data_IF_670627945530
#
_entry.id   IF_670627945530
#
_cell.length_a   1.000
_cell.length_b   1.000
_cell.length_c   1.000
_cell.angle_alpha   90.00
_cell.angle_beta   90.00
_cell.angle_gamma   90.00
#
_symmetry.space_group_name_H-M   'P 1'
#
loop_
_entity.id
_entity.type
_entity.pdbx_description
1 polymer ?
#
# COMPACT_ATOMS: atom_id res chain seq x y z
N UNK A 1 21.34 -2.05 13.01
CA UNK A 1 19.61 -2.61 13.67
C UNK A 1 18.99 -2.65 12.05
N UNK A 2 18.86 -3.87 11.47
CA UNK A 2 17.84 -3.56 10.18
C UNK A 2 15.96 -4.13 10.80
N UNK A 3 15.10 -2.71 10.37
CA UNK A 3 13.68 -2.95 11.32
C UNK A 3 12.98 -3.62 9.51
N UNK A 4 12.83 -4.43 9.62
CA UNK A 4 12.13 -5.34 8.11
C UNK A 4 10.74 -6.10 8.95
N UNK A 5 10.52 -5.37 10.13
CA UNK A 5 8.58 -5.77 10.36
C UNK A 5 7.51 -5.42 9.62
N UNK A 6 6.33 -5.60 9.59
CA UNK A 6 5.44 -6.26 8.34
C UNK A 6 4.73 -4.78 8.81
N UNK A 7 4.60 -4.02 10.20
CA UNK A 7 3.83 -3.11 10.96
C UNK A 7 5.24 -1.96 11.60
N UNK A 8 6.13 -2.21 11.59
CA UNK A 8 7.25 -1.46 12.35
C UNK A 8 7.28 -1.40 13.71
N UNK A 9 6.98 -2.78 14.16
CA UNK A 9 7.08 -3.14 15.44
C UNK A 9 8.34 -2.36 16.30
N UNK A 10 9.46 -2.61 15.54
CA UNK A 10 10.84 -1.85 16.25
C UNK A 10 10.52 -0.70 16.55
N UNK A 11 10.06 0.55 15.66
CA UNK A 11 9.72 1.89 15.39
C UNK A 11 8.94 1.72 16.43
N UNK A 12 7.98 1.31 16.78
CA UNK A 12 6.99 1.37 17.62
C UNK A 12 7.88 1.28 19.25
N UNK A 13 8.54 -0.27 19.54
CA UNK A 13 9.27 -0.48 20.54
C UNK A 13 10.66 0.57 20.95
N UNK A 14 10.94 1.17 20.51
CA UNK A 14 12.26 2.42 20.41
C UNK A 14 11.39 3.68 20.37
N UNK A 15 10.20 3.78 20.50
CA UNK A 15 9.47 5.19 20.41
C UNK A 15 9.93 5.94 19.34
N UNK A 16 10.41 5.25 18.18
CA UNK A 16 10.88 6.33 17.18
C UNK A 16 9.31 7.02 16.58
N UNK A 17 9.58 8.95 16.13
CA UNK A 17 8.74 9.28 15.50
C UNK A 17 7.85 8.59 14.24
N UNK A 18 6.82 8.39 14.22
CA UNK A 18 6.19 7.73 12.80
C UNK A 18 4.67 8.69 12.95
N UNK A 19 4.56 8.51 11.46
CA UNK A 19 3.22 8.71 11.42
C UNK A 19 2.17 7.20 10.85
N UNK A 20 0.48 7.66 11.25
CA UNK A 20 -0.17 6.22 10.76
C UNK A 20 -1.18 6.83 10.07
N UNK A 21 -1.98 6.08 9.59
CA UNK A 21 -3.26 6.71 8.88
C UNK A 21 -3.14 7.69 7.96
N UNK A 22 -4.23 8.83 7.93
CA UNK A 22 -4.04 9.38 7.29
C UNK A 22 -3.03 10.73 7.50
N UNK A 23 -2.62 11.26 6.93
CA UNK A 23 -1.92 12.54 6.51
C UNK A 23 -2.81 13.81 6.30
N UNK A 24 -2.71 14.58 7.38
CA UNK A 24 -2.83 15.99 6.84
C UNK A 24 -3.14 16.74 5.13
N UNK A 25 -4.10 17.35 5.09
CA UNK A 25 -4.42 17.82 3.71
C UNK A 25 -2.84 19.26 4.04
N UNK A 26 -2.25 19.28 3.09
CA UNK A 26 -1.16 20.21 2.67
C UNK A 26 -0.65 20.40 1.39
N UNK A 27 -0.09 21.07 1.00
CA UNK A 27 0.62 21.45 -0.59
C UNK A 27 1.39 20.08 -0.98
N UNK A 28 2.04 19.09 -0.59
CA UNK A 28 2.40 18.44 -0.20
C UNK A 28 1.56 16.61 -0.42
N UNK A 29 0.61 16.75 0.21
CA UNK A 29 -0.43 15.69 -0.24
C UNK A 29 -1.66 16.58 -0.21
N UNK A 30 -1.96 17.44 -1.10
CA UNK A 30 -3.31 17.99 -1.54
C UNK A 30 -4.46 17.25 -2.32
N UNK A 31 -4.31 15.49 -1.78
CA UNK A 31 -5.61 14.79 -2.33
C UNK A 31 -6.07 14.32 -0.79
N UNK A 32 -5.57 14.45 -0.11
CA UNK A 32 -5.72 14.42 1.34
C UNK A 32 -7.17 14.33 1.53
N UNK A 33 -8.02 12.97 2.39
CA UNK A 33 -9.09 12.78 2.65
C UNK A 33 -9.62 13.74 3.86
N UNK A 34 -8.23 14.28 4.62
CA UNK A 34 -8.85 15.03 6.20
C UNK A 34 -7.88 16.29 6.47
N UNK A 35 -8.51 16.88 7.15
CA UNK A 35 -7.96 18.38 7.62
C UNK A 35 -6.88 18.36 8.62
N UNK A 36 -6.94 17.56 9.52
CA UNK A 36 -6.47 16.19 10.84
C UNK A 36 -5.71 14.79 10.16
N UNK A 37 -4.90 14.67 11.22
CA UNK A 37 -4.11 13.25 10.57
C UNK A 37 -5.12 12.69 11.93
N UNK A 38 -5.28 11.57 11.04
CA UNK A 38 -5.84 10.68 11.11
C UNK A 38 -5.62 9.07 11.28
N UNK A 39 -5.06 8.49 12.77
CA UNK A 39 -4.35 7.09 13.09
C UNK A 39 -4.92 6.55 12.75
N UNK A 40 -6.68 6.64 13.18
CA UNK A 40 -7.54 5.03 12.92
C UNK A 40 -7.65 4.75 11.07
N UNK A 41 -7.74 5.50 10.26
CA UNK A 41 -7.77 4.95 9.12
C UNK A 41 -6.38 4.56 8.76
N UNK A 42 -5.83 3.26 8.71
CA UNK A 42 -5.07 2.67 7.49
C UNK A 42 -5.93 1.81 6.71
N UNK A 43 -5.26 1.37 5.62
CA UNK A 43 -5.24 1.06 4.09
C UNK A 43 -5.83 -0.88 5.19
N UNK A 44 -6.91 -1.18 4.51
CA UNK A 44 -7.45 -2.88 4.60
C UNK A 44 -6.82 -3.26 4.51
N UNK A 45 -6.45 -4.75 5.51
CA UNK A 45 -5.61 -6.09 5.27
C UNK A 45 -6.15 -7.13 4.89
N UNK A 46 -5.76 -8.17 4.77
CA UNK A 46 -6.27 -9.26 3.65
C UNK A 46 -6.14 -10.64 4.15
N UNK A 47 -6.56 -11.84 5.10
CA UNK A 47 -6.26 -12.58 4.62
C UNK A 47 -6.35 -13.59 3.42
N UNK A 48 -5.83 -14.00 2.74
CA UNK A 48 -6.09 -14.53 1.57
C UNK A 48 -6.34 -16.13 2.20
N UNK A 49 -7.09 -16.69 0.97
CA UNK A 49 -7.07 -18.26 1.08
C UNK A 49 -7.71 -19.02 -0.32
N UNK A 50 -7.09 -20.09 -0.45
CA UNK A 50 -7.32 -20.85 -2.12
C UNK A 50 -8.25 -21.77 -2.30
N UNK A 51 -9.20 -21.85 -3.23
CA UNK A 51 -9.47 -22.57 -3.69
C UNK A 51 -9.61 -23.27 -4.62
N UNK A 52 -10.10 -24.72 -4.68
CA UNK A 52 -9.95 -25.26 -6.39
C UNK A 52 -11.33 -25.73 -6.71
N UNK A 53 -11.49 -25.39 -8.17
CA UNK A 53 -12.61 -26.29 -8.87
C UNK A 53 -12.93 -27.48 -8.89
N UNK A 54 -14.08 -27.92 -9.05
CA UNK A 54 -14.39 -29.05 -9.03
C UNK A 54 -15.21 -29.74 -9.26
N UNK A 55 -15.10 -30.98 -9.76
CA UNK A 55 -16.36 -31.67 -11.25
C UNK A 55 -18.11 -31.62 -10.67
N UNK A 56 -17.95 -32.05 -9.55
CA UNK A 56 -19.54 -32.11 -8.65
C UNK A 56 -19.45 -31.07 -7.48
N UNK A 57 -20.77 -30.53 -7.86
CA UNK A 57 -20.90 -29.24 -6.63
C UNK A 57 -20.42 -30.08 -5.46
N UNK A 58 -20.14 -29.00 -4.49
CA UNK A 58 -19.67 -29.30 -3.04
C UNK A 58 -20.93 -28.61 -2.45
N UNK A 59 -20.88 -29.43 -0.79
CA UNK A 59 -21.81 -28.99 -0.10
C UNK A 59 -20.83 -28.27 1.54
N UNK A 60 -21.67 -26.68 1.55
CA UNK A 60 -20.99 -26.23 2.70
C UNK A 60 -21.92 -25.97 3.45
N UNK A 61 -21.57 -25.99 4.50
CA UNK A 61 -22.10 -25.35 5.94
C UNK A 61 -21.98 -24.01 5.95
N UNK A 62 -23.02 -23.51 6.24
CA UNK A 62 -23.45 -22.16 6.89
C UNK A 62 -22.55 -22.04 7.95
N UNK A 63 -21.32 -21.14 7.79
CA UNK A 63 -20.95 -20.24 9.48
C UNK A 63 -21.46 -19.92 10.51
N UNK A 64 -21.42 -19.83 11.21
CA UNK A 64 -21.95 -19.51 12.14
C UNK A 64 -22.09 -18.22 12.35
N UNK A 65 -20.93 -17.27 12.06
CA UNK A 65 -20.57 -16.08 11.86
C UNK A 65 -21.04 -15.16 10.67
N UNK A 66 -21.57 -16.44 9.35
CA UNK A 66 -21.66 -15.55 8.37
C UNK A 66 -23.37 -14.44 8.17
N UNK A 67 -23.94 -14.83 8.73
CA UNK A 67 -25.00 -13.96 8.82
C UNK A 67 -24.51 -12.62 9.14
N UNK A 68 -23.22 -12.47 10.13
CA UNK A 68 -23.12 -10.92 10.43
C UNK A 68 -22.28 -10.26 9.58
N UNK A 69 -21.29 -11.39 8.58
CA UNK A 69 -20.79 -10.30 7.52
C UNK A 69 -21.33 -10.61 6.22
N UNK A 70 -22.57 -11.44 5.82
CA UNK A 70 -23.58 -11.28 4.77
C UNK A 70 -23.81 -9.97 3.94
N UNK A 71 -23.72 -9.20 4.95
CA UNK A 71 -24.33 -7.70 4.42
C UNK A 71 -22.97 -6.77 3.74
N UNK A 72 -22.18 -7.47 4.33
CA UNK A 72 -20.65 -6.71 3.60
C UNK A 72 -20.03 -7.23 2.01
N UNK A 73 -20.93 -8.04 1.26
CA UNK A 73 -19.84 -8.87 0.54
C UNK A 73 -20.42 -8.34 -0.96
N UNK A 74 -19.34 -8.22 -1.66
CA UNK A 74 -19.87 -7.60 -3.30
C UNK A 74 -18.79 -7.93 -4.35
N UNK A 75 -19.51 -8.15 -5.55
CA UNK A 75 -18.65 -7.87 -6.63
C UNK A 75 -17.76 -5.99 -7.17
N UNK A 76 -18.48 -5.52 -6.13
CA UNK A 76 -17.92 -4.26 -5.78
C UNK A 76 -18.35 -3.23 -7.18
N UNK A 77 -18.16 -3.74 -9.02
CA UNK A 77 -18.73 -2.72 -9.65
C UNK A 77 -19.71 -4.01 -10.89
N UNK A 78 -20.28 -3.32 -11.55
CA UNK A 78 -21.43 -4.24 -12.32
C UNK A 78 -20.51 -4.84 -13.87
N UNK A 79 -19.43 -4.76 -14.31
CA UNK A 79 -18.60 -5.04 -15.26
C UNK A 79 -17.50 -6.27 -14.34
N UNK A 80 -17.06 -5.77 -13.24
CA UNK A 80 -16.67 -6.99 -12.72
C UNK A 80 -17.37 -7.84 -11.79
N UNK A 81 -18.71 -7.83 -11.77
CA UNK A 81 -19.55 -8.54 -11.62
C UNK A 81 -19.56 -10.70 -12.58
N UNK A 82 -18.94 -10.89 -12.20
CA UNK A 82 -18.52 -12.40 -12.53
C UNK A 82 -17.57 -13.25 -11.91
N UNK A 83 -18.40 -14.50 -11.06
CA UNK A 83 -17.63 -15.33 -10.74
C UNK A 83 -16.40 -16.11 -11.05
N UNK A 84 -16.69 -16.18 -12.42
CA UNK A 84 -15.56 -16.84 -13.57
C UNK A 84 -14.64 -15.56 -13.29
N UNK A 85 -14.92 -14.58 -13.70
CA UNK A 85 -13.59 -13.74 -13.91
C UNK A 85 -12.84 -13.22 -12.37
N UNK A 86 -13.26 -13.09 -11.27
CA UNK A 86 -12.72 -13.48 -9.80
C UNK A 86 -11.76 -14.56 -10.09
N UNK A 87 -12.52 -15.59 -10.04
CA UNK A 87 -11.74 -16.81 -10.01
C UNK A 87 -10.17 -16.64 -10.97
N UNK A 88 -10.38 -16.66 -11.74
CA UNK A 88 -9.72 -16.88 -13.12
C UNK A 88 -8.46 -15.34 -12.78
N UNK A 89 -8.77 -14.48 -12.61
CA UNK A 89 -8.11 -13.33 -12.61
C UNK A 89 -7.40 -13.69 -11.28
N UNK A 90 -7.31 -14.27 -10.74
CA UNK A 90 -6.49 -14.86 -9.10
C UNK A 90 -6.02 -16.27 -9.12
N UNK A 91 -6.17 -17.17 -10.31
CA UNK A 91 -5.59 -18.55 -10.56
C UNK A 91 -4.02 -18.63 -10.46
N UNK A 92 -3.79 -19.58 -9.88
CA UNK A 92 -2.52 -19.85 -9.26
C UNK A 92 -1.83 -20.91 -10.05
N UNK A 93 -3.02 -22.07 -9.81
CA UNK A 93 -2.72 -23.01 -11.10
C UNK A 93 -3.40 -23.83 -11.96
N UNK A 94 -3.87 -24.19 -13.08
CA UNK A 94 -4.18 -25.02 -14.16
C UNK A 94 -3.20 -26.17 -14.31
N UNK A 95 -4.50 -27.66 -14.66
CA UNK A 95 -4.17 -28.43 -15.19
C UNK A 95 -4.10 -28.56 -16.41
N UNK A 96 -4.76 -27.40 -17.17
CA UNK A 96 -4.41 -27.36 -18.43
C UNK A 96 -4.07 -26.03 -18.97
N UNK A 97 -2.64 -25.41 -19.11
CA UNK A 97 -2.49 -23.83 -19.26
C UNK A 97 -2.40 -23.66 -20.69
N UNK A 98 -2.24 -24.53 -21.47
CA UNK A 98 -2.41 -24.51 -23.02
C UNK A 98 -3.79 -24.01 -23.58
N UNK A 99 -4.93 -24.38 -22.53
CA UNK A 99 -6.45 -23.75 -23.25
C UNK A 99 -6.32 -22.88 -23.14
N UNK A 100 -5.30 -21.45 -22.34
CA UNK A 100 -5.23 -20.07 -22.07
C UNK A 100 -4.25 -19.55 -22.93
N UNK A 101 -3.49 -20.24 -24.09
CA UNK A 101 -2.65 -19.51 -25.08
C UNK A 101 -3.45 -18.56 -26.00
N UNK A 102 -3.22 -17.44 -26.28
CA UNK A 102 -4.29 -16.69 -27.28
C UNK A 102 -5.35 -16.32 -27.22
N UNK A 103 -6.02 -16.58 -25.93
CA UNK A 103 -7.34 -16.14 -26.00
C UNK A 103 -7.79 -14.35 -24.94
N UNK A 104 -8.75 -13.89 -25.55
CA UNK A 104 -9.12 -12.57 -25.40
C UNK A 104 -9.70 -12.58 -23.94
N UNK A 105 -9.01 -11.44 -23.41
CA UNK A 105 -9.81 -11.29 -21.75
C UNK A 105 -11.28 -11.40 -21.45
N UNK A 106 -12.25 -10.93 -22.40
CA UNK A 106 -13.97 -11.56 -22.04
C UNK A 106 -14.11 -13.33 -22.31
N UNK A 107 -12.72 -14.11 -22.66
CA UNK A 107 -13.33 -15.44 -22.46
C UNK A 107 -12.66 -15.39 -20.58
N UNK A 108 -12.30 -15.27 -19.94
CA UNK A 108 -12.54 -15.00 -18.63
C UNK A 108 -13.19 -14.67 -17.69
N UNK A 109 -14.65 -14.27 -18.68
CA UNK A 109 -15.57 -14.15 -17.20
C UNK A 109 -16.90 -15.11 -17.79
N UNK A 110 -16.65 -16.08 -18.40
CA UNK A 110 -17.20 -17.32 -18.95
C UNK A 110 -16.98 -18.62 -18.39
N UNK A 111 -17.90 -18.91 -17.71
CA UNK A 111 -17.84 -20.35 -16.88
C UNK A 111 -16.90 -21.73 -17.53
N UNK A 112 -16.68 -21.18 -18.62
CA UNK A 112 -15.49 -22.44 -19.39
C UNK A 112 -14.49 -22.40 -18.96
N UNK A 113 -14.18 -20.86 -18.32
CA UNK A 113 -12.83 -20.19 -18.63
C UNK A 113 -12.10 -21.09 -17.07
N UNK A 114 -12.87 -21.95 -16.50
CA UNK A 114 -12.83 -22.30 -14.71
C UNK A 114 -12.87 -23.98 -15.02
N UNK A 115 -11.24 -24.42 -14.88
CA UNK A 115 -11.57 -25.70 -15.10
C UNK A 115 -11.44 -26.96 -14.02
N UNK A 116 -12.07 -27.55 -14.02
CA UNK A 116 -12.11 -29.07 -13.12
C UNK A 116 -10.60 -28.66 -12.59
N UNK A 117 -10.04 -28.98 -11.27
CA UNK A 117 -8.89 -28.86 -11.05
C UNK A 117 -7.76 -27.45 -10.61
N UNK A 118 -8.68 -26.51 -11.39
CA UNK A 118 -8.00 -25.22 -11.40
C UNK A 118 -7.75 -24.74 -9.70
N UNK A 119 -7.26 -23.72 -9.70
CA UNK A 119 -6.75 -23.13 -8.10
C UNK A 119 -6.59 -21.84 -7.80
N UNK A 120 -7.36 -21.47 -7.43
CA UNK A 120 -7.19 -19.33 -7.19
C UNK A 120 -7.09 -19.32 -5.84
N UNK A 121 -6.24 -17.96 -5.90
CA UNK A 121 -5.69 -17.30 -4.50
C UNK A 121 -6.99 -16.33 -3.83
N UNK A 122 -7.90 -16.11 -3.14
CA UNK A 122 -8.58 -15.33 -3.33
C UNK A 122 -8.38 -13.80 -2.72
N UNK A 123 -8.77 -12.71 -3.21
CA UNK A 123 -8.50 -11.74 -2.44
C UNK A 123 -9.27 -10.58 -3.51
N UNK A 124 -10.37 -9.97 -2.51
CA UNK A 124 -11.60 -9.11 -3.27
C UNK A 124 -11.63 -7.51 -2.36
N UNK A 125 -11.83 -6.60 -2.87
CA UNK A 125 -11.92 -5.41 -1.80
C UNK A 125 -13.28 -5.58 -1.19
N UNK A 126 -14.52 -5.71 -1.69
CA UNK A 126 -15.64 -5.85 -1.29
C UNK A 126 -16.31 -7.38 -0.78
N UNK A 127 -14.65 -8.41 -0.74
CA UNK A 127 -14.77 -9.86 -0.20
C UNK A 127 -13.73 -10.07 1.09
N UNK A 128 -12.95 -9.88 1.31
CA UNK A 128 -12.04 -10.19 2.66
C UNK A 128 -11.06 -8.83 3.03
N UNK A 129 -11.26 -8.12 2.17
CA UNK A 129 -10.48 -7.09 2.73
C UNK A 129 -11.12 -6.74 4.10
N UNK A 130 -10.41 -6.46 5.39
CA UNK A 130 -11.12 -6.33 6.51
C UNK A 130 -10.78 -4.60 7.09
N UNK A 131 -10.93 -3.67 6.56
CA UNK A 131 -10.85 -2.33 6.52
C UNK A 131 -11.73 -1.37 7.94
N UNK A 132 -10.81 -1.49 8.78
CA UNK A 132 -11.38 -0.76 10.04
C UNK A 132 -11.02 0.46 9.80
N UNK A 133 -11.52 1.73 10.59
CA UNK A 133 -11.53 2.72 10.44
C UNK A 133 -11.68 3.64 11.76
N UNK A 134 -12.02 3.31 13.16
CA UNK A 134 -12.24 3.77 14.18
C UNK A 134 -11.46 3.73 15.41
N UNK A 135 -11.41 4.47 16.11
CA UNK A 135 -10.47 3.83 17.63
C UNK A 135 -10.93 2.71 18.16
N UNK A 136 -12.25 2.73 18.13
CA UNK A 136 -12.75 1.03 18.52
C UNK A 136 -12.58 0.13 17.92
N UNK A 137 -11.75 0.29 16.40
CA UNK A 137 -11.71 -0.78 15.17
C UNK A 137 -11.02 -0.45 14.26
N UNK A 138 -9.61 -0.49 14.66
CA UNK A 138 -7.97 -0.18 13.92
C UNK A 138 -7.34 -1.42 14.12
N UNK A 139 -6.47 -1.93 12.91
CA UNK A 139 -5.66 -3.09 13.02
C UNK A 139 -4.34 -2.36 13.97
N UNK A 140 -3.71 -1.73 13.56
CA UNK A 140 -2.67 -1.16 13.97
C UNK A 140 -2.97 0.18 15.22
N UNK A 141 -2.52 -0.41 16.19
CA UNK A 141 -2.44 0.49 17.52
C UNK A 141 -1.41 1.41 17.44
N UNK A 142 -2.12 2.77 17.83
CA UNK A 142 -1.73 4.23 17.57
C UNK A 142 -0.75 4.29 19.11
N UNK A 143 -0.16 5.31 18.88
CA UNK A 143 0.69 4.89 20.20
C UNK A 143 0.18 4.98 21.62
N UNK A 144 -0.68 6.14 21.62
CA UNK A 144 -1.61 6.37 22.97
C UNK A 144 -2.13 5.21 23.14
N UNK A 145 -2.80 4.09 22.14
CA UNK A 145 -3.02 2.73 22.32
C UNK A 145 -2.34 1.79 22.95
N UNK A 146 -0.85 2.02 22.48
CA UNK A 146 0.38 1.20 22.96
C UNK A 146 0.55 1.49 24.53
N UNK A 147 0.38 2.71 24.75
CA UNK A 147 0.97 3.22 26.24
C UNK A 147 -0.11 3.01 26.95
N UNK A 148 -1.47 3.35 26.79
CA UNK A 148 -2.75 2.73 27.63
C UNK A 148 -3.14 1.44 27.92
N UNK A 149 -2.62 0.03 26.81
CA UNK A 149 -2.83 -0.87 27.21
C UNK A 149 -1.63 -1.34 27.62
N UNK A 150 -0.55 -0.89 27.76
CA UNK A 150 0.85 -0.84 28.33
C UNK A 150 2.04 -1.79 27.61
N UNK A 151 1.19 -2.10 26.10
CA UNK A 151 2.62 -2.74 25.56
C UNK A 151 3.77 -1.86 24.95
N UNK A 152 4.16 -0.23 25.62
CA UNK A 152 5.51 0.12 25.59
C UNK A 152 5.87 0.34 26.72
N UNK A 153 5.53 -0.78 28.18
CA UNK A 153 6.09 -0.99 29.07
C UNK A 153 7.48 -2.51 28.78
N UNK A 154 8.25 -2.66 29.41
CA UNK A 154 9.58 -3.33 29.58
C UNK A 154 8.27 -5.05 29.85
N UNK A 155 8.55 -5.43 28.90
CA UNK A 155 8.10 -7.06 28.48
C UNK A 155 6.56 -7.01 28.43
N UNK A 156 5.91 -5.98 28.38
CA UNK A 156 4.61 -5.58 27.98
C UNK A 156 4.02 -5.93 26.40
N UNK A 157 5.29 -6.08 25.09
CA UNK A 157 4.82 -5.96 24.17
C UNK A 157 3.89 -6.87 23.13
N UNK A 158 2.85 -6.77 23.16
CA UNK A 158 2.18 -8.41 22.34
C UNK A 158 1.93 -7.55 20.49
N UNK A 159 3.02 -7.62 20.29
CA UNK A 159 2.90 -7.30 18.54
C UNK A 159 2.30 -5.61 17.92
N UNK A 160 1.86 -5.20 19.24
CA UNK A 160 1.36 -3.57 18.94
C UNK A 160 0.37 -3.84 17.92
N UNK A 161 -0.87 -4.96 17.39
CA UNK A 161 -1.81 -5.08 16.26
C UNK A 161 -3.28 -5.10 17.85
N UNK A 162 -4.06 -5.08 17.32
CA UNK A 162 -5.28 -5.46 17.59
C UNK A 162 -5.95 -6.51 17.46
N UNK A 163 -6.04 -7.65 17.99
CA UNK A 163 -6.20 -9.36 17.90
C UNK A 163 -7.80 -9.02 17.50
N UNK A 164 -8.46 -8.87 17.82
CA UNK A 164 -9.86 -8.60 17.64
C UNK A 164 -10.44 -8.38 16.43
N UNK A 165 -9.63 -7.12 15.61
CA UNK A 165 -9.60 -7.08 14.56
C UNK A 165 -8.73 -8.35 13.42
N UNK A 166 -7.52 -9.25 13.65
CA UNK A 166 -6.66 -9.67 13.53
C UNK A 166 -8.17 -10.81 12.73
N UNK A 167 -9.00 -11.50 14.14
CA UNK A 167 -9.89 -12.13 14.21
C UNK A 167 -11.35 -12.12 13.25
N UNK A 168 -11.81 -10.70 13.50
CA UNK A 168 -12.71 -10.73 12.78
C UNK A 168 -12.00 -10.17 11.09
N UNK A 169 -10.64 -10.58 10.62
CA UNK A 169 -10.16 -10.24 9.32
C UNK A 169 -10.78 -11.87 8.60
N UNK A 170 -10.62 -13.04 9.98
CA UNK A 170 -10.27 -14.11 9.68
C UNK A 170 -11.68 -14.48 9.27
N UNK A 171 -12.95 -14.07 9.71
CA UNK A 171 -13.97 -14.89 9.74
C UNK A 171 -14.80 -13.93 8.63
N UNK A 172 -13.97 -12.61 8.02
CA UNK A 172 -14.84 -11.93 6.66
C UNK A 172 -13.92 -13.13 5.51
N UNK A 173 -13.23 -13.44 5.66
CA UNK A 173 -12.58 -14.18 4.64
C UNK A 173 -12.82 -15.42 4.61
N UNK A 174 -13.21 -16.28 5.50
CA UNK A 174 -13.92 -17.56 5.74
C UNK A 174 -15.36 -17.81 4.93
N UNK A 175 -15.89 -16.40 5.08
CA UNK A 175 -17.10 -16.12 4.96
C UNK A 175 -17.39 -15.37 3.71
N UNK A 176 -16.76 -14.73 3.02
CA UNK A 176 -16.01 -14.71 1.43
C UNK A 176 -16.17 -16.54 1.03
N UNK A 177 -15.19 -16.69 0.81
CA UNK A 177 -15.45 -18.09 0.34
C UNK A 177 -16.76 -18.77 0.24
N UNK A 178 -17.77 -18.37 1.58
CA UNK A 178 -19.03 -19.22 1.50
C UNK A 178 -19.65 -18.35 0.60
N UNK A 179 -19.60 -16.67 0.72
CA UNK A 179 -20.44 -16.07 -0.23
C UNK A 179 -20.27 -16.17 -1.76
N UNK A 180 -19.20 -16.49 -2.21
CA UNK A 180 -18.95 -17.06 -3.48
C UNK A 180 -19.83 -17.88 -4.27
N UNK A 181 -19.34 -18.92 -3.18
CA UNK A 181 -19.97 -20.80 -3.53
C UNK A 181 -21.80 -20.54 -3.64
N UNK A 182 -21.92 -20.20 -2.17
CA UNK A 182 -23.31 -20.09 -1.96
C UNK A 182 -24.12 -19.24 -1.60
N UNK A 183 -23.69 -17.88 -1.25
CA UNK A 183 -23.93 -16.52 -1.58
C UNK A 183 -24.65 -16.15 -2.52
N UNK A 184 -26.04 -15.39 -2.26
CA UNK A 184 -26.82 -14.86 -3.23
C UNK A 184 -27.31 -13.43 -3.13
N UNK A 185 -26.38 -12.83 -2.09
CA UNK A 185 -26.49 -11.25 -2.35
C UNK A 185 -25.41 -10.64 -2.37
N UNK A 186 -25.64 -9.18 -2.75
CA UNK A 186 -24.90 -8.56 -3.37
C UNK A 186 -25.01 -6.85 -2.48
N UNK A 187 -23.96 -6.57 -1.54
CA UNK A 187 -24.19 -5.34 -0.71
C UNK A 187 -24.00 -4.12 -1.78
N UNK A 188 -23.47 -3.82 -2.09
CA UNK A 188 -23.07 -2.76 -3.73
C UNK A 188 -24.23 -2.41 -5.22
N UNK A 189 -24.47 -3.91 -5.64
CA UNK A 189 -25.03 -4.04 -6.66
C UNK A 189 -26.43 -4.41 -6.61
N UNK A 190 -26.91 -4.84 -5.67
CA UNK A 190 -28.53 -5.07 -5.52
C UNK A 190 -28.72 -6.62 -5.46
N UNK A 191 -29.84 -6.96 -5.54
CA UNK A 191 -30.57 -8.45 -6.05
C UNK A 191 -30.29 -9.09 -6.91
N UNK A 192 -30.41 -10.37 -7.20
CA UNK A 192 -30.09 -10.91 -8.89
C UNK A 192 -28.24 -10.98 -9.35
N UNK A 193 -27.96 -10.24 -8.90
CA UNK A 193 -26.60 -9.80 -9.27
C UNK A 193 -25.68 -11.36 -9.00
N UNK A 194 -25.92 -11.57 -7.68
CA UNK A 194 -25.24 -12.66 -7.34
C UNK A 194 -25.16 -14.42 -7.28
N UNK A 195 -24.91 -14.99 -7.94
CA UNK A 195 -25.56 -16.49 -8.26
C UNK A 195 -24.61 -17.36 -7.73
N UNK A 196 -25.17 -18.75 -6.80
CA UNK A 196 -24.45 -19.52 -6.11
C UNK A 196 -23.19 -20.46 -7.49
N UNK A 197 -21.91 -20.34 -6.96
CA UNK A 197 -21.38 -21.13 -7.63
C UNK A 197 -20.25 -22.62 -6.64
N UNK A 198 -21.47 -23.60 -6.69
CA UNK A 198 -21.17 -24.79 -5.69
C UNK A 198 -19.93 -25.26 -5.93
N UNK A 199 -19.56 -25.81 -7.17
CA UNK A 199 -18.44 -26.87 -7.69
C UNK A 199 -16.71 -26.05 -7.30
N UNK A 200 -17.02 -25.80 -6.21
CA UNK A 200 -15.53 -25.28 -5.53
C UNK A 200 -16.00 -26.10 -4.10
N UNK A 201 -13.91 -26.20 -3.46
CA UNK A 201 -14.21 -26.65 -2.41
C UNK A 201 -12.86 -25.65 -1.56
N UNK A 202 -12.90 -25.37 -0.29
CA UNK A 202 -11.61 -24.60 0.48
C UNK A 202 -10.63 -25.38 0.34
N UNK A 203 -9.60 -25.20 -0.11
CA UNK A 203 -8.09 -25.65 0.35
C UNK A 203 -7.77 -25.54 1.99
N UNK A 204 -7.36 -26.86 1.96
CA UNK A 204 -6.95 -26.49 3.88
C UNK A 204 -6.28 -27.52 4.05
N UNK A 205 -5.35 -27.38 5.22
CA UNK A 205 -4.42 -28.63 5.90
C UNK A 205 -3.07 -28.17 5.15
N UNK A 206 -1.21 -28.47 5.64
CA UNK A 206 -0.31 -27.95 5.40
C UNK A 206 0.56 -28.41 4.35
N UNK A 207 -0.68 -29.26 3.42
CA UNK A 207 0.01 -29.73 1.99
C UNK A 207 -1.13 -28.73 1.05
N UNK A 208 -1.82 -27.84 1.62
CA UNK A 208 -2.69 -26.96 0.66
C UNK A 208 -1.50 -25.40 0.33
N UNK A 209 -1.84 -24.96 -0.85
CA UNK A 209 -1.00 -23.99 -1.27
C UNK A 209 -1.23 -22.69 0.05
N UNK A 210 -1.91 -22.81 0.91
CA UNK A 210 -1.62 -21.71 2.22
C UNK A 210 -0.74 -22.23 3.16
N UNK A 211 -0.13 -23.53 3.03
CA UNK A 211 0.07 -24.15 3.95
C UNK A 211 -0.30 -24.21 5.47
N UNK A 212 -1.31 -23.67 5.87
CA UNK A 212 -2.15 -23.75 7.43
C UNK A 212 -3.54 -24.50 7.33
N UNK A 213 -3.66 -25.53 8.57
CA UNK A 213 -4.85 -26.30 8.87
C UNK A 213 -6.49 -25.25 8.77
N UNK A 214 -5.92 -24.24 8.80
CA UNK A 214 -7.42 -23.18 8.74
C UNK A 214 -7.47 -23.17 7.59
N UNK A 215 -6.75 -23.30 6.43
CA UNK A 215 -7.33 -22.47 4.53
C UNK A 215 -6.46 -21.44 4.64
N UNK A 216 -6.05 -20.08 5.73
CA UNK A 216 -6.19 -18.88 5.09
C UNK A 216 -4.58 -18.60 5.06
N UNK A 217 -3.99 -17.97 4.51
CA UNK A 217 -2.63 -17.54 4.74
C UNK A 217 -2.02 -17.18 6.10
N UNK A 218 -0.49 -17.60 5.95
CA UNK A 218 -0.15 -17.80 7.31
C UNK A 218 -0.14 -16.38 8.27
N UNK A 219 -0.03 -15.46 7.56
CA UNK A 219 -0.34 -13.85 7.64
C UNK A 219 -1.30 -13.21 7.11
N UNK A 220 -1.86 -12.45 7.10
CA UNK A 220 -2.50 -11.19 6.57
C UNK A 220 -1.38 -10.47 5.80
N UNK A 221 -1.86 -10.20 4.20
CA UNK A 221 -1.80 -9.05 3.38
C UNK A 221 -1.41 -7.63 4.11
N UNK A 222 -0.83 -6.95 4.74
CA UNK A 222 -0.81 -5.80 5.27
C UNK A 222 -0.25 -5.07 4.13
N UNK A 223 -1.36 -3.81 4.22
CA UNK A 223 -2.01 -2.43 3.08
C UNK A 223 -0.76 -1.41 3.72
N UNK A 224 -0.79 -1.31 4.70
CA UNK A 224 -0.01 0.01 5.40
C UNK A 224 0.46 -0.52 6.96
N UNK A 225 1.78 0.35 7.31
CA UNK A 225 2.42 0.35 8.64
C UNK A 225 2.96 1.47 9.27
N UNK A 226 3.06 1.36 10.33
CA UNK A 226 4.40 3.34 10.63
C UNK A 226 5.30 3.49 10.25
N UNK A 227 4.59 4.59 9.53
CA UNK A 227 5.41 4.84 8.32
C UNK A 227 6.59 6.24 9.41
N UNK A 228 8.07 5.67 9.81
CA UNK A 228 8.93 7.11 10.34
C UNK A 228 9.10 8.07 9.27
N UNK A 229 9.58 8.78 10.51
CA UNK A 229 9.63 10.28 9.60
C UNK A 229 11.42 10.05 9.31
N UNK A 230 11.40 10.23 8.35
CA UNK A 230 13.10 10.00 7.63
C UNK A 230 13.99 11.11 8.20
N UNK A 231 15.52 10.87 7.69
CA UNK A 231 16.50 11.40 8.18
C UNK A 231 16.56 12.75 7.96
N UNK A 232 16.37 13.90 9.00
CA UNK A 232 16.26 15.42 8.66
C UNK A 232 17.49 15.68 7.55
N UNK A 233 17.53 17.05 6.97
CA UNK A 233 18.17 17.62 6.17
C UNK A 233 18.52 19.06 6.15
N UNK A 234 19.02 19.63 5.31
CA UNK A 234 19.19 21.47 5.03
C UNK A 234 17.80 21.75 4.37
N UNK A 235 17.15 20.57 3.70
CA UNK A 235 15.83 21.15 2.98
C UNK A 235 14.34 20.74 3.62
N UNK A 236 14.89 19.26 4.67
CA UNK A 236 13.92 18.93 5.35
C UNK A 236 14.13 19.12 6.81
N UNK A 237 14.22 20.15 7.83
CA UNK A 237 14.75 20.25 8.91
C UNK A 237 13.58 19.39 9.78
N UNK A 238 12.61 18.88 9.59
CA UNK A 238 11.71 18.19 10.64
C UNK A 238 11.64 17.12 10.21
N UNK A 239 12.25 16.94 9.21
CA UNK A 239 12.11 14.91 8.85
C UNK A 239 12.26 14.81 7.38
N UNK A 240 12.50 14.42 6.94
CA UNK A 240 11.86 13.68 5.19
C UNK A 240 11.00 12.87 5.11
N UNK A 241 9.67 12.75 4.17
CA UNK A 241 8.71 12.36 3.97
C UNK A 241 8.89 12.16 2.28
N UNK A 242 8.48 11.12 1.65
CA UNK A 242 8.08 11.04 0.39
C UNK A 242 6.72 11.29 0.11
N UNK A 243 6.33 12.19 -0.32
CA UNK A 243 4.71 12.42 -0.30
C UNK A 243 4.30 12.32 -1.32
N UNK A 244 2.58 12.19 -1.98
CA UNK A 244 1.72 12.04 -3.25
C UNK A 244 2.66 12.82 -4.60
N UNK A 245 2.79 14.41 -4.26
CA UNK A 245 3.57 14.96 -5.78
C UNK A 245 4.46 14.80 -6.09
N UNK A 246 5.41 13.44 -5.13
CA UNK A 246 6.72 12.96 -5.52
C UNK A 246 6.36 11.96 -6.70
N UNK A 247 5.71 11.27 -6.56
CA UNK A 247 5.06 10.25 -7.46
C UNK A 247 3.56 10.27 -8.51
N UNK A 248 3.10 11.38 -7.78
CA UNK A 248 1.71 11.05 -8.92
C UNK A 248 1.49 11.89 -10.04
N UNK A 249 1.10 10.88 -11.15
CA UNK A 249 0.47 11.39 -12.32
C UNK A 249 -0.60 12.56 -12.23
N UNK A 250 -1.51 12.91 -10.84
CA UNK A 250 -2.56 13.42 -11.23
C UNK A 250 -2.14 14.65 -11.47
N UNK A 251 -3.32 15.18 -12.47
CA UNK A 251 -3.32 16.87 -12.89
C UNK A 251 -3.95 17.79 -11.44
N UNK A 252 -2.96 18.60 -11.38
CA UNK A 252 -3.04 19.47 -9.54
C UNK A 252 -3.84 20.95 -10.36
N UNK A 253 -3.74 20.94 -11.99
CA UNK A 253 -5.19 22.15 -12.35
C UNK A 253 -6.36 22.14 -12.46
N UNK A 254 -6.94 20.65 -12.06
CA UNK A 254 -8.21 20.15 -12.38
C UNK A 254 -8.60 21.22 -10.72
N UNK A 255 -10.06 21.74 -11.12
CA UNK A 255 -11.30 22.43 -10.88
C UNK A 255 -10.89 22.19 -9.10
N UNK A 256 -11.26 20.72 -8.54
CA UNK A 256 -11.15 20.44 -7.52
C UNK A 256 -9.98 20.96 -6.95
N UNK A 257 -8.74 20.71 -6.91
CA UNK A 257 -7.75 21.45 -6.09
C UNK A 257 -7.42 23.19 -5.50
N UNK A 258 -8.35 23.89 -7.06
CA UNK A 258 -8.49 25.13 -7.15
C UNK A 258 -9.88 25.68 -6.09
N UNK A 259 -10.75 24.86 -5.78
CA UNK A 259 -11.97 24.96 -5.23
C UNK A 259 -11.86 24.15 -3.69
N UNK A 260 -10.92 23.26 -3.56
CA UNK A 260 -11.19 22.20 -2.23
C UNK A 260 -9.32 23.41 -1.05
N UNK A 261 -8.47 23.65 -1.81
CA UNK A 261 -7.69 23.97 -0.86
C UNK A 261 -7.25 25.66 -1.08
N UNK A 262 -6.79 25.97 0.34
CA UNK A 262 -6.53 27.38 0.47
C UNK A 262 -5.97 28.18 -0.83
N UNK A 263 -6.06 29.14 -0.79
CA UNK A 263 -5.01 30.17 -1.63
C UNK A 263 -3.82 30.05 -1.49
N UNK A 264 -3.38 29.87 -0.14
CA UNK A 264 -1.92 29.50 0.13
C UNK A 264 -1.32 28.68 0.18
N UNK A 265 -2.54 27.60 0.12
CA UNK A 265 -1.92 25.64 0.04
C UNK A 265 -1.70 25.35 -1.68
N UNK A 266 -2.67 25.95 -2.49
CA UNK A 266 -2.61 25.70 -3.86
C UNK A 266 -1.81 26.55 -4.80
N UNK A 267 -1.18 27.81 -3.92
CA UNK A 267 -0.28 28.72 -4.83
C UNK A 267 1.43 27.87 -4.21
N UNK A 268 1.40 27.25 -2.91
CA UNK A 268 2.53 26.29 -2.90
C UNK A 268 2.69 25.01 -3.29
N UNK A 269 1.74 24.25 -3.53
CA UNK A 269 1.60 22.88 -4.47
C UNK A 269 2.02 23.41 -5.97
N UNK A 270 1.38 24.17 -6.66
CA UNK A 270 1.64 24.57 -7.65
C UNK A 270 3.31 25.02 -7.87
N UNK A 271 3.89 26.00 -6.79
CA UNK A 271 5.41 26.22 -6.67
C UNK A 271 6.16 25.00 -6.43
N UNK A 272 5.51 24.34 -6.18
CA UNK A 272 6.40 22.43 -5.63
C UNK A 272 6.12 21.67 -6.67
N UNK A 273 5.35 21.39 -7.62
CA UNK A 273 5.24 20.85 -9.20
C UNK A 273 5.66 21.70 -10.54
N UNK A 274 6.00 22.74 -9.99
CA UNK A 274 6.90 23.75 -11.36
C UNK A 274 8.07 23.04 -10.78
N UNK A 275 9.29 22.48 -9.90
CA UNK A 275 9.95 22.40 -10.38
C UNK A 275 11.29 23.25 -10.00
N UNK A 276 12.26 23.68 -10.81
CA UNK A 276 12.77 24.47 -11.00
C UNK A 276 12.23 25.62 -11.38
N UNK A 277 10.92 26.17 -11.94
CA UNK A 277 10.39 27.32 -12.04
C UNK A 277 9.59 27.76 -10.86
N UNK A 278 9.86 26.63 -9.74
CA UNK A 278 8.80 27.10 -8.63
C UNK A 278 9.40 28.57 -7.85
N UNK A 279 10.26 29.13 -8.12
CA UNK A 279 10.49 30.12 -7.61
C UNK A 279 10.13 31.48 -8.15
N UNK A 280 9.45 31.29 -9.62
CA UNK A 280 8.97 32.42 -10.33
C UNK A 280 7.33 32.78 -9.87
N UNK A 281 6.84 31.12 -9.74
CA UNK A 281 5.74 31.02 -8.86
C UNK A 281 5.45 31.96 -7.56
N UNK A 282 6.24 31.72 -6.84
CA UNK A 282 6.69 31.99 -5.09
C UNK A 282 6.64 33.27 -5.13
N UNK A 283 7.35 34.06 -6.18
CA UNK A 283 7.33 35.21 -6.45
C UNK A 283 6.04 35.99 -7.00
N UNK A 284 5.41 35.45 -7.64
CA UNK A 284 4.20 36.12 -8.16
C UNK A 284 4.67 36.49 -9.64
N UNK A 285 5.77 36.55 -10.54
CA UNK A 285 6.19 36.95 -11.42
C UNK A 285 5.84 36.16 -12.90
N UNK A 286 5.11 35.04 -12.34
CA UNK A 286 4.35 34.48 -13.51
C UNK A 286 3.16 33.96 -12.99
N UNK A 287 1.84 33.76 -13.81
CA UNK A 287 0.93 33.44 -13.66
C UNK A 287 0.99 31.71 -12.94
N UNK A 288 0.10 31.26 -11.95
CA UNK A 288 -0.14 30.17 -11.52
C UNK A 288 -0.45 28.97 -12.80
N UNK A 289 -1.70 29.46 -13.40
CA UNK A 289 -2.02 28.47 -14.45
C UNK A 289 -0.86 28.55 -15.83
N UNK A 290 0.02 29.12 -16.01
CA UNK A 290 0.84 29.18 -16.92
C UNK A 290 2.33 28.22 -17.04
N UNK A 291 2.10 27.88 -15.86
CA UNK A 291 3.51 26.91 -15.31
C UNK A 291 3.76 25.57 -15.58
N UNK A 292 4.86 25.11 -16.63
CA UNK A 292 4.99 23.87 -17.48
C UNK A 292 5.44 22.37 -16.16
N UNK A 293 4.18 21.82 -16.02
CA UNK A 293 4.42 20.78 -14.95
C UNK A 293 5.63 19.94 -14.86
N UNK A 294 5.97 19.66 -14.02
CA UNK A 294 6.64 18.37 -14.22
C UNK A 294 6.23 17.12 -14.55
N UNK A 295 6.36 16.28 -15.50
CA UNK A 295 5.72 14.69 -15.89
C UNK A 295 7.00 13.65 -15.92
N UNK A 296 7.22 13.93 -14.42
CA UNK A 296 7.92 12.79 -13.88
C UNK A 296 7.58 12.56 -12.15
N UNK A 297 8.31 11.64 -11.64
CA UNK A 297 8.67 11.86 -9.98
C UNK A 297 9.68 12.70 -9.91
N UNK A 298 9.82 13.03 -8.41
CA UNK A 298 11.08 13.65 -7.72
C UNK A 298 11.91 13.03 -8.02
N UNK A 299 13.17 12.80 -8.31
CA UNK A 299 14.64 12.35 -8.35
C UNK A 299 14.88 12.90 -7.13
N UNK A 300 15.82 11.74 -6.28
CA UNK A 300 16.47 11.78 -5.16
C UNK A 300 18.35 11.36 -5.62
N UNK A 301 18.80 12.11 -5.21
CA UNK A 301 20.62 11.87 -5.58
C UNK A 301 20.84 10.72 -4.31
N UNK A 302 20.08 10.65 -3.31
CA UNK A 302 20.02 8.71 -2.34
C UNK A 302 19.67 8.00 -2.35
N UNK A 303 19.25 7.87 -3.93
CA UNK A 303 18.55 6.92 -4.35
C UNK A 303 19.12 5.59 -4.57
N UNK A 304 18.53 4.38 -3.64
CA UNK A 304 19.51 3.03 -3.47
C UNK A 304 18.46 2.12 -3.80
N UNK A 305 17.47 2.19 -4.71
CA UNK A 305 16.37 1.24 -4.96
C UNK A 305 15.73 1.93 -6.17
N UNK A 306 14.44 1.41 -6.56
CA UNK A 306 13.38 1.79 -7.29
C UNK A 306 12.30 1.09 -6.85
N UNK A 307 11.33 1.93 -7.76
CA UNK A 307 9.82 1.09 -7.31
C UNK A 307 8.71 1.83 -8.73
N UNK A 308 7.63 1.18 -8.71
CA UNK A 308 6.87 1.48 -9.63
C UNK A 308 5.72 0.48 -9.52
N UNK A 309 4.22 1.22 -9.26
CA UNK A 309 3.36 0.66 -9.18
C UNK A 309 2.26 2.11 -9.11
N UNK A 310 0.60 1.42 -9.14
CA UNK A 310 -0.24 2.49 -8.85
C UNK A 310 -0.89 2.95 -8.03
N UNK A 311 -0.84 4.06 -7.37
CA UNK A 311 -1.63 4.67 -6.03
C UNK A 311 -2.73 3.60 -6.13
N UNK A 312 -2.73 2.83 -5.42
CA UNK A 312 -4.03 2.21 -5.42
C UNK A 312 -4.70 1.61 -3.81
N UNK A 313 -5.24 2.50 -3.31
CA UNK A 313 -6.30 2.30 -2.27
C UNK A 313 -7.56 1.39 -1.80
N UNK A 314 -7.18 1.12 -0.29
CA UNK A 314 -8.18 0.18 -0.02
C UNK A 314 -8.92 0.91 1.40
N UNK A 315 -9.77 1.99 1.31
CA UNK A 315 -9.83 2.80 2.44
C UNK A 315 -10.59 2.48 3.86
N UNK A 316 -10.55 2.95 4.68
CA UNK A 316 -11.11 2.46 5.93
C UNK A 316 -12.72 3.10 5.83
N UNK A 317 -13.19 2.11 6.13
CA UNK A 317 -14.88 2.51 6.83
C UNK A 317 -14.93 3.50 7.77
N UNK A 318 -16.02 4.01 7.78
CA UNK A 318 -17.11 5.58 8.17
C UNK A 318 -17.03 4.45 9.63
N UNK A 319 -18.16 3.56 9.72
CA UNK A 319 -18.72 3.20 10.22
C UNK A 319 -17.90 1.63 10.96
N UNK A 320 -18.11 1.25 12.21
CA UNK A 320 -17.68 0.20 12.98
C UNK A 320 -18.59 -0.80 13.78
N UNK A 321 -19.19 -1.95 13.40
CA UNK A 321 -18.36 -2.53 12.62
C UNK A 321 -18.09 -2.64 11.50
N UNK A 322 -17.07 -3.17 10.19
CA UNK A 322 -17.15 -2.62 8.98
C UNK A 322 -18.42 -3.53 8.41
N UNK A 323 -18.84 -4.08 9.13
CA UNK A 323 -20.03 -5.16 8.20
C UNK A 323 -21.20 -4.32 8.15
N UNK A 324 -21.21 -3.66 8.81
CA UNK A 324 -22.66 -2.53 9.15
C UNK A 324 -23.53 -1.98 7.42
N UNK A 325 -24.76 -2.92 7.34
CA UNK A 325 -25.30 -2.64 6.51
C UNK A 325 -25.76 -1.38 6.25
N UNK A 326 -25.03 -1.19 4.54
CA UNK A 326 -24.94 1.21 4.05
C UNK A 326 -23.48 1.05 4.89
N UNK A 327 -22.84 0.69 5.29
CA UNK A 327 -21.68 1.16 5.53
C UNK A 327 -20.90 2.00 4.31
N UNK A 328 -19.64 3.09 4.64
CA UNK A 328 -19.94 3.50 3.38
C UNK A 328 -18.00 3.63 4.11
N UNK A 329 -17.43 3.10 2.38
CA UNK A 329 -15.77 3.97 2.26
C UNK A 329 -15.47 5.27 2.86
N UNK A 330 -14.68 5.89 3.67
CA UNK A 330 -14.11 7.36 3.97
C UNK A 330 -14.09 7.85 2.32
N UNK A 331 -15.07 8.84 2.96
CA UNK A 331 -15.00 10.03 1.54
C UNK A 331 -14.27 11.09 1.09
N UNK A 332 -13.47 10.64 -0.10
CA UNK A 332 -12.36 11.50 -0.48
C UNK A 332 -11.17 10.73 -0.38
N UNK A 333 -11.27 9.60 0.27
CA UNK A 333 -10.08 8.87 0.39
C UNK A 333 -9.34 8.66 -0.84
N UNK A 334 -9.99 8.17 -2.07
CA UNK A 334 -9.88 7.57 -3.27
C UNK A 334 -9.47 8.77 -4.29
N UNK A 335 -8.83 9.86 -3.42
CA UNK A 335 -8.88 11.01 -4.47
C UNK A 335 -7.37 11.42 -4.67
N UNK A 336 -6.43 10.43 -4.38
CA UNK A 336 -5.38 10.66 -4.07
C UNK A 336 -4.92 9.17 -4.92
N UNK A 337 -5.86 8.61 -5.45
CA UNK A 337 -5.78 6.93 -6.22
C UNK A 337 -5.32 7.37 -7.76
N UNK A 338 -4.87 6.75 -8.25
CA UNK A 338 -4.42 6.37 -9.82
C UNK A 338 -2.86 6.38 -10.16
N UNK A 339 -2.65 6.44 -11.19
CA UNK A 339 -1.15 6.12 -12.20
C UNK A 339 -0.55 7.33 -11.21
N UNK A 340 1.05 6.25 -10.97
CA UNK A 340 2.37 6.97 -10.35
C UNK A 340 3.50 6.65 -11.81
N UNK A 341 3.93 8.11 -11.93
CA UNK A 341 5.42 7.88 -12.79
C UNK A 341 6.35 6.56 -11.54
N UNK A 342 7.25 5.98 -12.38
CA UNK A 342 8.74 5.09 -12.15
C UNK A 342 9.17 6.00 -10.86
N UNK A 343 9.83 5.75 -9.78
CA UNK A 343 9.80 6.88 -8.30
C UNK A 343 11.22 5.74 -8.10
N UNK A 344 11.84 6.53 -6.82
CA UNK A 344 13.29 6.22 -5.92
C UNK A 344 12.69 5.92 -4.93
N UNK A 345 13.36 4.93 -4.30
CA UNK A 345 13.85 4.99 -2.98
C UNK A 345 14.58 5.85 -2.04
N UNK A 346 14.28 6.51 -1.74
CA UNK A 346 15.76 7.26 -0.96
C UNK A 346 16.11 6.67 0.32
N UNK A 347 17.63 6.63 0.45
CA UNK A 347 18.45 6.76 1.27
C UNK A 347 18.08 7.03 2.53
N UNK A 348 17.38 8.75 2.68
CA UNK A 348 17.09 9.37 3.96
C UNK A 348 16.03 8.92 4.63
N UNK A 349 14.80 8.50 3.27
CA UNK A 349 13.52 7.63 3.95
C UNK A 349 13.59 6.45 4.85
N UNK A 350 15.05 5.63 4.71
CA UNK A 350 14.98 4.69 5.48
C UNK A 350 15.60 4.57 6.66
N UNK A 351 16.36 5.92 7.06
CA UNK A 351 17.21 6.05 8.03
C UNK A 351 15.95 7.12 9.13
N UNK A 352 15.89 6.59 10.55
CA UNK A 352 15.13 7.52 11.35
C UNK A 352 15.60 8.55 11.76
N UNK A 353 15.23 9.55 12.15
CA UNK A 353 15.64 10.90 12.52
C UNK A 353 17.00 10.95 13.71
N UNK A 354 16.79 9.99 14.98
CA UNK A 354 17.61 10.14 16.44
C UNK A 354 18.16 8.77 16.26
N UNK A 355 18.28 7.92 15.41
CA UNK A 355 18.74 6.55 15.39
C UNK A 355 19.49 6.63 14.31
N UNK A 356 21.27 6.73 14.72
CA UNK A 356 22.30 6.69 13.88
C UNK A 356 22.51 5.24 12.90
N UNK A 357 22.34 4.36 14.05
CA UNK A 357 22.40 2.66 13.48
C UNK A 357 21.34 1.99 13.53
N UNK A 358 20.22 2.45 12.93
CA UNK A 358 18.97 1.49 12.42
C UNK A 358 18.66 2.11 11.00
N UNK A 359 18.18 0.78 9.82
CA UNK A 359 17.71 1.15 8.61
C UNK A 359 16.46 1.00 8.65
N UNK A 360 15.24 1.39 8.52
CA UNK A 360 13.49 0.93 8.19
C UNK A 360 13.55 0.31 7.14
N UNK A 361 13.13 -0.76 6.43
CA UNK A 361 12.38 -0.77 4.96
C UNK A 361 11.01 -1.45 5.11
N UNK A 362 10.72 -1.47 4.02
CA UNK A 362 9.83 -1.91 3.55
C UNK A 362 8.42 -0.95 3.69
N UNK A 363 7.09 -1.24 4.04
CA UNK A 363 5.90 -0.31 4.65
C UNK A 363 6.46 0.52 5.44
N UNK A 364 7.05 0.60 6.25
CA UNK A 364 7.65 1.50 7.61
C UNK A 364 8.51 2.60 6.64
N UNK A 365 9.00 2.54 5.87
CA UNK A 365 10.00 3.95 5.53
C UNK A 365 9.11 4.94 5.35
N UNK A 366 9.65 6.39 4.96
CA UNK A 366 9.26 7.79 5.17
C UNK A 366 8.35 7.79 4.12
N UNK A 367 7.13 7.74 4.24
CA UNK A 367 5.98 7.84 3.17
C UNK A 367 4.96 8.50 3.43
N UNK A 368 4.28 9.60 2.69
CA UNK A 368 3.31 9.81 3.42
C UNK A 368 2.01 8.48 3.02
N UNK A 369 0.70 8.86 3.76
CA UNK A 369 -0.39 7.44 3.62
C UNK A 369 -0.76 7.58 2.32
N UNK A 370 -0.39 8.54 1.64
CA UNK A 370 -1.02 8.46 -0.72
C UNK A 370 0.24 7.78 -0.83
N UNK A 371 1.64 8.02 -0.21
CA UNK A 371 2.26 7.68 -1.32
C UNK A 371 2.83 6.18 -0.95
N UNK A 372 2.39 5.52 0.45
CA UNK A 372 2.21 4.12 0.77
C UNK A 372 1.82 3.45 0.13
N UNK A 373 0.60 4.25 -0.59
CA UNK A 373 -0.30 3.01 -1.24
C UNK A 373 0.77 2.05 -2.79
N UNK A 374 1.66 2.87 -3.11
CA UNK A 374 2.26 2.60 -4.11
C UNK A 374 3.26 1.76 -3.53
N UNK A 375 4.14 2.22 -2.42
CA UNK A 375 5.00 2.23 -1.88
C UNK A 375 5.13 0.58 -0.74
N UNK A 376 4.18 -0.28 -1.29
CA UNK A 376 3.41 -1.53 -0.37
C UNK A 376 3.90 -2.65 -1.20
N UNK A 377 4.51 -2.85 -2.55
CA UNK A 377 4.25 -4.01 -3.22
C UNK A 377 5.75 -4.94 -3.30
N UNK A 378 5.71 -6.16 -3.25
CA UNK A 378 6.81 -6.74 -2.89
C UNK A 378 8.04 -6.55 -3.68
N UNK A 379 7.80 -6.39 -4.85
CA UNK A 379 9.19 -5.78 -6.22
C UNK A 379 9.67 -4.93 -5.21
N UNK A 380 8.99 -3.57 -4.57
CA UNK A 380 9.69 -1.97 -3.79
C UNK A 380 10.50 -2.88 -2.67
N UNK A 381 9.36 -3.73 -1.99
CA UNK A 381 10.09 -4.21 -0.60
C UNK A 381 11.38 -4.90 -0.91
N UNK A 382 11.70 -5.83 -1.98
CA UNK A 382 12.80 -6.75 -2.13
C UNK A 382 13.97 -5.79 -2.40
N UNK A 383 13.45 -4.47 -3.63
CA UNK A 383 14.53 -3.30 -3.78
C UNK A 383 15.16 -2.86 -2.09
N UNK A 384 14.28 -2.27 -1.28
CA UNK A 384 14.36 -1.82 -0.27
C UNK A 384 15.23 -3.00 0.74
N UNK A 385 15.34 -3.81 0.41
CA UNK A 385 15.36 -4.81 1.56
C UNK A 385 16.86 -4.99 1.41
N UNK A 386 17.27 -5.42 -0.19
CA UNK A 386 18.37 -5.27 -0.87
C UNK A 386 19.58 -4.20 -0.84
N UNK A 387 18.78 -3.55 -0.63
CA UNK A 387 19.34 -1.74 -0.28
C UNK A 387 19.79 -1.44 1.12
N UNK A 388 18.93 -1.85 1.83
CA UNK A 388 19.36 -1.92 3.48
C UNK A 388 20.60 -3.24 4.09
N UNK A 389 20.68 -4.16 3.49
CA UNK A 389 21.28 -5.41 3.58
C UNK A 389 22.97 -4.56 3.10
N UNK A 390 22.95 -4.25 1.71
CA UNK A 390 24.26 -3.46 0.97
C UNK A 390 24.34 -2.47 1.62
N UNK A 391 23.94 -1.41 2.45
CA UNK A 391 23.94 -0.16 2.95
C UNK A 391 24.54 -0.52 4.08
N UNK A 392 23.75 -1.60 4.91
CA UNK A 392 24.75 -2.15 6.18
C UNK A 392 25.51 -2.71 6.13
N UNK A 393 25.94 -3.33 5.24
CA UNK A 393 27.56 -3.98 4.91
C UNK A 393 28.45 -2.99 4.93
N UNK A 394 28.10 -2.03 3.43
CA UNK A 394 29.21 -1.00 2.99
C UNK A 394 29.18 0.04 4.38
N UNK A 395 28.70 0.30 5.57
CA UNK A 395 28.88 1.26 6.89
C UNK A 395 29.43 0.54 7.39
N UNK A 396 29.46 -0.79 8.09
CA UNK A 396 30.22 -1.43 8.30
C UNK A 396 31.93 -1.89 7.86
N UNK A 397 31.69 -1.95 6.41
CA UNK A 397 32.75 -2.08 6.00
C UNK A 397 33.38 -0.53 6.14
N UNK A 398 33.13 0.40 5.98
CA UNK A 398 33.79 1.53 5.26
C UNK A 398 34.44 2.28 6.99
N UNK A 399 33.87 1.28 8.07
CA UNK A 399 33.87 2.48 9.64
C UNK A 399 32.95 3.60 9.44
N UNK A 400 31.83 3.80 8.75
CA UNK A 400 31.05 5.12 9.11
C UNK A 400 29.52 4.79 9.13
N UNK A 401 28.74 5.62 9.95
CA UNK A 401 27.50 6.08 10.18
C UNK A 401 26.28 5.99 9.25
N UNK A 402 25.37 5.63 9.50
CA UNK A 402 24.40 5.21 8.04
C UNK A 402 23.87 6.98 7.37
N UNK A 403 24.09 7.61 8.49
CA UNK A 403 23.68 9.17 8.40
C UNK A 403 24.56 9.74 7.62
N UNK A 404 26.07 9.63 7.61
CA UNK A 404 26.82 10.35 6.71
C UNK A 404 26.99 9.24 5.19
N UNK A 405 25.93 9.09 5.04
CA UNK A 405 25.90 8.59 3.38
C UNK A 405 24.51 10.17 2.68
N UNK A 406 24.07 10.95 4.01
CA UNK A 406 23.11 11.34 3.16
C UNK A 406 23.12 13.13 3.89
N UNK A 407 24.33 13.71 4.70
CA UNK A 407 24.19 14.46 5.36
C UNK A 407 24.41 15.90 5.13
N UNK A 408 25.68 16.10 3.71
CA UNK A 408 25.54 17.09 2.98
C UNK A 408 24.64 17.07 1.57
N UNK A 409 23.61 15.92 1.91
CA UNK A 409 22.59 16.14 0.67
C UNK A 409 21.88 17.86 0.25
N UNK A 410 22.02 18.39 -0.60
CA UNK A 410 22.03 17.57 -2.33
C UNK A 410 23.74 17.60 -2.65
N UNK A 411 24.38 18.01 -2.47
CA UNK A 411 25.90 17.92 -2.12
C UNK A 411 26.19 16.49 -2.79
N UNK A 412 27.83 17.02 -3.74
CA UNK A 412 28.22 15.69 -3.40
C UNK A 412 28.80 14.40 -2.27
N UNK A 413 27.68 13.42 -2.60
CA UNK A 413 28.41 12.39 -1.36
C UNK A 413 29.12 11.35 -1.73
N UNK A 414 30.66 10.91 -1.56
CA UNK A 414 31.27 10.18 -2.26
C UNK A 414 31.25 8.71 -1.66
N UNK A 415 30.47 9.04 -0.83
CA UNK A 415 30.63 6.89 0.17
C UNK A 415 29.31 6.79 -0.61
N UNK A 416 28.20 7.50 -0.47
CA UNK A 416 26.73 7.19 -1.07
C UNK A 416 27.07 6.82 -2.68
N UNK A 417 27.72 7.85 -3.58
CA UNK A 417 28.33 7.24 -5.11
C UNK A 417 28.64 5.69 -4.93
N UNK A 418 29.65 5.45 -4.03
CA UNK A 418 30.44 4.12 -4.10
C UNK A 418 29.12 3.21 -3.72
N UNK A 419 28.80 3.57 -2.80
CA UNK A 419 27.63 2.09 -2.53
C UNK A 419 26.12 2.10 -3.90
N UNK A 420 26.16 3.33 -4.10
CA UNK A 420 25.49 3.39 -5.83
C UNK A 420 25.75 2.39 -6.69
N UNK A 421 26.95 2.40 -6.85
CA UNK A 421 27.78 1.47 -7.91
C UNK A 421 27.46 0.70 -7.27
N UNK A 422 27.82 0.23 -6.39
CA UNK A 422 27.26 -1.33 -5.25
C UNK A 422 26.23 -2.14 -5.94
N UNK A 423 25.45 -1.05 -5.48
CA UNK A 423 23.50 -1.62 -5.39
C UNK A 423 23.81 -2.20 -7.21
N UNK A 424 24.51 -1.13 -7.89
CA UNK A 424 23.88 -1.09 -9.65
C UNK A 424 24.39 -2.23 -10.01
N UNK A 425 25.94 -2.54 -9.34
CA UNK A 425 26.48 -3.82 -9.57
C UNK A 425 26.07 -5.35 -9.41
N UNK A 426 25.49 -5.27 -8.45
CA UNK A 426 24.96 -6.11 -7.78
C UNK A 426 23.02 -6.39 -7.85
N UNK A 427 22.58 -5.71 -8.71
CA UNK A 427 21.21 -6.19 -9.61
C UNK A 427 19.73 -5.40 -8.91
N UNK A 428 20.35 -4.40 -8.28
CA UNK A 428 19.08 -3.58 -7.24
C UNK A 428 19.78 -2.00 -8.42
N UNK A 429 18.91 -1.47 -9.12
CA UNK A 429 19.18 -0.05 -9.88
C UNK A 429 18.60 0.53 -8.87
N UNK A 430 19.52 1.88 -8.77
CA UNK A 430 19.25 3.22 -8.07
C UNK A 430 18.51 4.37 -8.80
N UNK A 431 18.27 3.90 -10.15
CA UNK A 431 17.44 4.94 -11.00
C UNK A 431 16.63 3.67 -12.38
N UNK A 432 15.95 4.72 -12.73
CA UNK A 432 15.38 4.20 -14.06
C UNK A 432 16.15 4.37 -15.42
N UNK A 433 16.26 3.61 -16.43
CA UNK A 433 16.70 4.30 -17.43
C UNK A 433 16.62 6.00 -17.81
N UNK A 434 17.67 6.45 -18.30
CA UNK A 434 17.32 7.78 -18.90
C UNK A 434 16.57 8.73 -17.61
N UNK A 435 16.83 8.49 -16.67
CA UNK A 435 16.52 9.06 -15.34
C UNK A 435 17.82 10.42 -15.53
N UNK A 436 17.42 11.71 -15.59
CA UNK A 436 17.99 13.26 -15.93
C UNK A 436 17.29 14.08 -15.16
N UNK A 437 17.74 14.74 -14.51
CA UNK A 437 17.47 16.28 -13.66
C UNK A 437 17.22 17.10 -14.99
N UNK A 438 18.05 16.88 -16.30
CA UNK A 438 17.09 17.75 -17.47
C UNK A 438 16.10 16.65 -18.52
N UNK A 439 15.47 16.05 -18.12
CA UNK A 439 14.59 15.03 -18.68
C UNK A 439 13.38 14.88 -17.61
N UNK A 440 12.43 16.23 -18.10
CA UNK A 440 11.20 16.53 -17.41
C UNK A 440 10.02 15.44 -17.72
N UNK A 441 9.97 14.65 -18.69
CA UNK A 441 8.61 14.27 -19.39
C UNK A 441 8.94 12.55 -19.64
N UNK A 442 8.25 11.67 -18.61
CA UNK A 442 8.20 10.14 -18.80
C UNK A 442 6.25 10.08 -18.80
N UNK A 443 5.83 10.97 -19.96
CA UNK A 443 4.07 10.62 -19.51
C UNK A 443 4.10 9.69 -20.58
N UNK A 444 5.30 9.26 -21.23
CA UNK A 444 4.85 7.90 -22.18
C UNK A 444 6.05 7.32 -21.60
N UNK A 445 6.54 6.71 -20.73
CA UNK A 445 7.00 5.43 -19.63
C UNK A 445 5.85 4.10 -19.78
N UNK A 446 6.18 3.43 -20.19
CA UNK A 446 5.54 2.14 -20.05
C UNK A 446 5.84 1.36 -19.30
#
# INVERSE_FOLDING_TARGET
VIDATETGELVAIADVPYKLGIDPISYLEPSSSSAKPDPYCTQGFTYTFAMQATAEPQKHEVPDFYARYAPYYSYELKNLASFPFVFTYRRIFTPNPDKFKDIDISFYKKDEAVLVGDISMQNWTWGNDYRPGTDRDNLIYSRDQLEANGQLQPGGWLGGLRAETLFQGEQLAKGYFYWLTTGTTDSQLGEGVKKPYPNHRLLTGLDSPMGTVHGLSKHPYMREARRIIGRPSRIYPDGFTISEIDISRRDYNDEYYRTTLSADVYRRLKAAVAGLEGLSVIRGTSAVDTVKRRSRSTIYPDSVGIGHYAIDFHPCMTQTPVEIPGNTERAGERRGGGQAYPFQVPLRAMIPQKIDNMLVVGKSIATSHIAAAAYRVHSFEWSSGVAAGTTADFALTNGIALYQLVDDLPRSEPQLEQLRKRLERDGNPTAFPDTSIFNNNWDTWK
#
